data_IF_129103756112
#
_entry.id   IF_129103756112
#
_cell.length_a   1.000
_cell.length_b   1.000
_cell.length_c   1.000
_cell.angle_alpha   90.00
_cell.angle_beta   90.00
_cell.angle_gamma   90.00
#
_symmetry.space_group_name_H-M   'P 1'
#
loop_
_entity.id
_entity.type
_entity.pdbx_description
1 polymer ?
#
# COMPACT_ATOMS: atom_id res chain seq x y z
N UNK A 1 32.32 -55.68 9.52
CA UNK A 1 33.48 -55.87 9.79
C UNK A 1 34.19 -54.21 10.08
N UNK A 2 33.25 -52.90 9.09
CA UNK A 2 32.96 -52.03 9.28
C UNK A 2 34.01 -51.26 8.18
N UNK A 3 34.50 -52.02 7.54
CA UNK A 3 35.41 -51.99 6.11
C UNK A 3 34.18 -52.31 5.19
N UNK A 4 34.47 -51.43 4.07
CA UNK A 4 34.45 -52.23 2.70
C UNK A 4 35.61 -52.38 1.71
N UNK A 5 35.71 -53.71 0.83
CA UNK A 5 36.55 -54.52 0.50
C UNK A 5 36.37 -54.33 -1.04
N UNK A 6 37.12 -54.27 -1.90
CA UNK A 6 37.35 -53.98 -3.56
C UNK A 6 37.88 -55.65 -3.96
N UNK A 7 37.17 -56.71 -4.52
CA UNK A 7 38.03 -57.48 -4.88
C UNK A 7 38.60 -57.74 -6.42
N UNK A 8 39.54 -58.01 -7.20
CA UNK A 8 39.72 -58.45 -8.64
C UNK A 8 39.02 -59.70 -8.86
N UNK A 9 37.54 -59.63 -9.70
CA UNK A 9 37.22 -60.90 -10.08
C UNK A 9 37.85 -61.91 -10.94
N UNK A 10 38.82 -61.82 -11.62
CA UNK A 10 39.61 -62.49 -12.21
C UNK A 10 40.50 -63.81 -10.96
N UNK A 11 40.75 -63.10 -9.82
CA UNK A 11 42.05 -63.80 -9.34
C UNK A 11 40.82 -63.96 -7.83
N UNK A 12 40.09 -63.36 -7.32
CA UNK A 12 39.55 -63.39 -5.87
C UNK A 12 40.72 -62.64 -4.90
N UNK A 13 41.33 -61.77 -5.31
CA UNK A 13 42.52 -61.38 -4.49
C UNK A 13 42.04 -59.56 -4.71
N UNK A 14 41.97 -58.90 -2.95
CA UNK A 14 41.42 -58.14 -2.37
C UNK A 14 42.61 -56.86 -3.14
N UNK A 15 41.61 -56.08 -3.80
CA UNK A 15 42.42 -54.62 -4.22
C UNK A 15 42.70 -53.52 -3.57
N UNK A 16 41.78 -53.77 -2.50
CA UNK A 16 41.72 -52.47 -1.24
C UNK A 16 41.16 -52.54 -0.29
N UNK A 17 41.30 -52.47 0.56
CA UNK A 17 40.00 -52.20 1.79
C UNK A 17 39.98 -51.24 2.58
N UNK A 18 38.80 -50.83 2.30
CA UNK A 18 38.77 -49.41 2.81
C UNK A 18 38.06 -49.16 4.26
N UNK A 19 38.86 -48.63 4.89
CA UNK A 19 38.74 -48.19 6.52
C UNK A 19 38.76 -47.09 6.60
N UNK A 20 37.58 -46.79 7.91
CA UNK A 20 37.10 -45.35 7.99
C UNK A 20 35.64 -45.14 9.15
N UNK A 21 35.00 -46.05 8.45
CA UNK A 21 33.72 -46.23 9.22
C UNK A 21 33.58 -46.68 10.77
N UNK A 22 33.00 -45.93 11.74
CA UNK A 22 33.25 -46.34 12.88
C UNK A 22 31.91 -47.19 13.07
N UNK A 23 31.16 -48.06 12.42
CA UNK A 23 30.26 -48.67 12.36
C UNK A 23 29.95 -49.71 11.53
N UNK A 24 28.81 -50.78 11.35
CA UNK A 24 28.43 -51.45 10.12
C UNK A 24 28.13 -50.47 8.63
N UNK A 25 29.02 -50.92 7.92
CA UNK A 25 28.93 -50.22 6.64
C UNK A 25 27.57 -51.40 5.81
N UNK A 26 26.60 -51.05 5.44
CA UNK A 26 25.52 -51.63 5.66
C UNK A 26 25.18 -51.44 3.57
N UNK A 27 25.63 -50.48 3.29
CA UNK A 27 25.77 -50.26 1.65
C UNK A 27 26.90 -49.98 0.85
N UNK A 28 27.13 -50.25 -0.37
CA UNK A 28 28.31 -49.78 -1.45
C UNK A 28 27.75 -49.65 -2.85
N UNK A 29 28.05 -48.76 -3.37
CA UNK A 29 27.58 -47.98 -4.79
C UNK A 29 28.65 -47.77 -5.71
N UNK A 30 28.98 -48.19 -6.78
CA UNK A 30 30.20 -47.77 -8.07
C UNK A 30 29.49 -46.34 -8.89
N UNK A 31 30.39 -45.46 -8.85
CA UNK A 31 29.89 -44.11 -9.63
C UNK A 31 29.29 -44.98 -11.09
N UNK A 32 28.46 -44.31 -11.86
CA UNK A 32 28.49 -45.20 -13.23
C UNK A 32 29.70 -44.81 -13.96
N UNK A 33 30.46 -43.88 -13.89
CA UNK A 33 31.94 -44.03 -14.30
C UNK A 33 32.74 -44.93 -13.65
N UNK A 34 32.29 -45.77 -13.24
CA UNK A 34 33.42 -46.54 -11.83
C UNK A 34 34.69 -45.86 -11.25
N UNK A 35 35.00 -44.46 -11.08
CA UNK A 35 35.96 -43.69 -10.58
C UNK A 35 35.88 -43.48 -9.31
N UNK A 36 34.20 -43.79 -8.67
CA UNK A 36 34.04 -43.68 -7.05
C UNK A 36 33.32 -44.78 -6.49
N UNK A 37 33.67 -44.99 -5.14
CA UNK A 37 32.60 -45.97 -4.90
C UNK A 37 32.19 -44.57 -3.63
N UNK A 38 30.68 -45.20 -3.43
CA UNK A 38 30.43 -44.26 -2.31
C UNK A 38 30.18 -45.85 -0.91
N UNK A 39 30.02 -45.51 0.14
CA UNK A 39 29.83 -46.38 1.08
C UNK A 39 28.54 -45.63 2.44
N UNK A 40 27.42 -46.49 2.27
CA UNK A 40 26.30 -45.75 3.50
C UNK A 40 26.79 -46.97 4.82
N UNK A 41 26.43 -46.31 6.35
CA UNK A 41 26.83 -46.77 7.05
C UNK A 41 26.05 -46.44 8.19
N UNK A 42 25.99 -47.43 9.59
CA UNK A 42 25.32 -47.36 10.63
C UNK A 42 26.00 -45.93 11.73
N UNK A 43 27.02 -45.54 11.10
CA UNK A 43 27.88 -44.42 11.82
C UNK A 43 26.92 -43.37 11.39
N UNK A 44 26.37 -43.28 10.42
CA UNK A 44 25.71 -41.51 10.11
C UNK A 44 25.93 -41.25 9.21
N UNK A 45 27.28 -41.96 8.69
CA UNK A 45 27.39 -41.08 7.52
C UNK A 45 27.51 -42.36 5.88
N UNK A 46 27.78 -41.26 5.05
CA UNK A 46 27.97 -41.74 3.99
C UNK A 46 29.65 -41.41 3.24
N UNK A 47 30.95 -42.19 3.10
CA UNK A 47 31.71 -42.05 2.09
C UNK A 47 32.17 -42.07 1.17
N UNK A 48 32.89 -41.24 0.42
CA UNK A 48 33.19 -41.32 -0.98
C UNK A 48 34.82 -41.83 -1.11
N UNK A 49 35.24 -42.48 -1.72
CA UNK A 49 36.47 -43.26 -2.20
C UNK A 49 36.71 -43.33 -3.82
N UNK A 50 37.97 -42.72 -3.75
CA UNK A 50 38.88 -42.52 -5.05
C UNK A 50 39.29 -44.75 -5.57
N UNK A 51 38.56 -44.86 -6.77
CA UNK A 51 38.71 -45.85 -7.28
C UNK A 51 40.12 -45.55 -8.54
N UNK A 52 41.20 -46.91 -8.87
CA UNK A 52 41.43 -48.27 -8.16
C UNK A 52 42.00 -47.77 -6.64
N UNK A 53 42.36 -46.67 -6.27
CA UNK A 53 43.35 -46.58 -5.16
C UNK A 53 42.92 -46.85 -3.93
N UNK A 54 41.54 -46.79 -3.37
CA UNK A 54 40.87 -47.14 -2.04
C UNK A 54 41.01 -45.43 -1.46
N UNK A 55 41.47 -44.82 -1.60
CA UNK A 55 41.77 -43.20 -1.18
C UNK A 55 39.98 -42.65 -1.11
N UNK A 56 40.45 -42.21 0.64
CA UNK A 56 39.22 -41.32 1.20
C UNK A 56 39.04 -40.23 0.63
N UNK A 57 37.95 -39.59 -0.58
CA UNK A 57 37.70 -38.73 -1.32
C UNK A 57 36.92 -37.22 -0.41
N UNK A 58 35.88 -37.66 0.43
CA UNK A 58 35.24 -37.31 1.37
C UNK A 58 34.03 -37.82 2.32
N UNK A 59 33.80 -37.55 3.54
CA UNK A 59 32.95 -37.74 4.33
C UNK A 59 31.56 -36.90 4.47
N UNK A 60 30.52 -37.72 4.45
CA UNK A 60 29.24 -37.01 4.09
C UNK A 60 28.46 -36.96 5.22
N UNK A 61 28.61 -35.84 6.14
CA UNK A 61 28.40 -35.70 7.15
C UNK A 61 26.75 -34.85 7.41
N UNK A 62 26.05 -35.16 7.65
CA UNK A 62 24.91 -34.44 7.93
C UNK A 62 23.43 -34.89 8.82
N UNK A 63 23.50 -36.57 8.10
CA UNK A 63 22.44 -37.25 8.26
C UNK A 63 22.25 -37.46 10.31
N UNK A 64 21.24 -37.61 11.32
CA UNK A 64 21.23 -37.39 12.33
C UNK A 64 21.16 -39.26 12.80
N UNK A 65 20.94 -40.37 11.66
CA UNK A 65 20.64 -41.66 12.41
C UNK A 65 21.47 -42.09 11.41
N UNK A 66 21.09 -43.66 11.20
CA UNK A 66 22.14 -44.72 10.12
C UNK A 66 21.71 -44.23 8.73
N UNK A 67 22.64 -43.91 7.99
CA UNK A 67 22.55 -43.60 6.84
C UNK A 67 22.40 -45.57 5.52
N UNK A 68 21.38 -45.78 5.24
CA UNK A 68 20.76 -46.61 5.06
C UNK A 68 21.17 -47.43 3.33
N UNK A 69 20.94 -46.03 2.44
CA UNK A 69 21.63 -46.24 0.96
C UNK A 69 22.31 -45.54 0.52
N UNK A 70 23.13 -45.24 -0.71
CA UNK A 70 23.26 -44.66 -1.56
C UNK A 70 23.25 -44.91 -3.13
N UNK A 71 22.88 -43.88 -3.51
CA UNK A 71 22.82 -44.10 -5.32
C UNK A 71 23.16 -43.21 -6.09
N UNK A 72 23.91 -42.57 -6.96
CA UNK A 72 24.79 -42.42 -7.82
C UNK A 72 23.31 -41.57 -8.73
N UNK A 73 23.69 -40.53 -9.38
CA UNK A 73 22.83 -39.84 -10.62
C UNK A 73 23.44 -40.24 -11.41
N UNK A 74 22.47 -40.90 -12.66
CA UNK A 74 23.34 -41.22 -14.40
C UNK A 74 24.38 -40.67 -14.86
N UNK A 75 24.18 -39.44 -14.48
CA UNK A 75 25.56 -38.17 -14.91
C UNK A 75 27.01 -38.98 -13.79
N UNK A 76 26.74 -39.05 -12.67
CA UNK A 76 27.63 -39.29 -11.58
C UNK A 76 28.03 -37.74 -10.99
N UNK A 77 27.16 -37.22 -11.32
CA UNK A 77 27.17 -35.47 -10.60
C UNK A 77 26.81 -35.42 -9.59
N UNK A 78 25.74 -36.28 -8.96
CA UNK A 78 25.20 -36.04 -7.65
C UNK A 78 25.66 -37.57 -6.99
N UNK A 79 24.89 -37.81 -5.69
CA UNK A 79 25.10 -38.62 -4.51
C UNK A 79 23.60 -38.39 -4.32
N UNK A 80 23.38 -39.34 -3.58
CA UNK A 80 21.49 -39.69 -3.06
C UNK A 80 21.80 -40.54 -2.16
N UNK A 81 21.84 -40.13 -0.73
CA UNK A 81 21.73 -40.87 -0.04
C UNK A 81 20.49 -41.08 1.45
N UNK A 82 19.73 -42.18 1.39
CA UNK A 82 18.99 -42.05 2.26
C UNK A 82 19.16 -42.65 3.80
N UNK A 83 18.26 -42.21 4.92
CA UNK A 83 18.65 -42.66 6.36
C UNK A 83 17.80 -42.75 7.46
N UNK A 84 17.90 -43.62 8.04
CA UNK A 84 16.41 -43.89 9.21
C UNK A 84 16.46 -42.51 10.02
N UNK A 85 16.98 -41.45 9.48
CA UNK A 85 16.42 -40.08 10.24
C UNK A 85 15.11 -39.34 9.43
N UNK A 86 15.03 -40.05 8.73
CA UNK A 86 13.27 -40.01 7.89
C UNK A 86 13.96 -38.80 6.24
N UNK A 87 14.74 -38.98 6.23
CA UNK A 87 15.07 -37.87 5.29
C UNK A 87 16.19 -38.44 3.99
N UNK A 88 16.04 -38.21 3.12
CA UNK A 88 17.25 -38.26 2.06
C UNK A 88 17.71 -36.91 1.86
N UNK A 89 19.19 -37.06 0.82
CA UNK A 89 19.58 -35.77 0.77
C UNK A 89 20.57 -35.73 -0.26
N UNK A 90 21.07 -35.13 -0.86
CA UNK A 90 21.87 -34.53 -2.68
C UNK A 90 22.86 -34.12 -2.26
N UNK A 91 23.83 -34.37 -3.08
CA UNK A 91 25.33 -34.25 -2.59
C UNK A 91 26.09 -33.84 -3.78
N UNK A 92 26.91 -33.10 -3.91
CA UNK A 92 27.74 -32.50 -5.32
C UNK A 92 28.89 -33.20 -5.63
N UNK A 93 29.36 -34.19 -6.53
CA UNK A 93 29.87 -34.40 -6.71
C UNK A 93 31.46 -33.84 -7.42
N UNK A 94 32.65 -34.64 -7.43
CA UNK A 94 32.97 -35.32 -6.11
C UNK A 94 33.63 -34.63 -5.10
N UNK A 95 32.88 -33.01 -4.91
CA UNK A 95 33.41 -32.58 -3.58
C UNK A 95 32.22 -33.00 -2.29
N UNK A 96 31.54 -33.32 -1.70
CA UNK A 96 30.88 -34.21 -1.10
C UNK A 96 30.04 -32.97 -0.70
N UNK A 97 29.85 -32.04 -0.76
CA UNK A 97 29.33 -30.99 -0.74
C UNK A 97 27.47 -31.31 -0.66
N UNK A 98 26.76 -30.74 0.57
CA UNK A 98 25.37 -30.71 0.50
C UNK A 98 24.42 -29.81 -0.41
N UNK A 99 23.89 -30.36 -0.86
CA UNK A 99 23.03 -29.76 -2.12
C UNK A 99 21.91 -29.73 -1.56
N UNK A 100 21.02 -30.61 -0.78
CA UNK A 100 19.61 -30.72 -0.79
C UNK A 100 18.90 -31.52 0.16
N UNK A 101 18.44 -31.58 1.39
CA UNK A 101 17.91 -32.34 2.41
C UNK A 101 16.40 -32.20 1.93
N UNK A 102 15.57 -33.67 1.12
CA UNK A 102 14.40 -33.87 1.23
C UNK A 102 13.60 -34.40 2.24
N UNK A 103 13.12 -33.45 2.51
CA UNK A 103 12.04 -33.42 4.10
C UNK A 103 10.45 -34.05 3.62
N UNK A 104 10.14 -34.75 4.20
CA UNK A 104 8.27 -35.21 4.07
C UNK A 104 7.96 -36.25 4.57
N UNK A 105 9.12 -37.78 4.52
CA UNK A 105 8.79 -38.91 5.08
C UNK A 105 8.58 -38.86 6.67
N UNK A 106 7.93 -40.31 7.23
CA UNK A 106 7.24 -39.68 8.30
C UNK A 106 8.11 -41.37 9.21
N UNK A 107 8.95 -41.97 8.46
CA UNK A 107 9.52 -42.96 8.99
C UNK A 107 11.07 -43.12 7.85
N UNK A 108 11.89 -44.40 8.44
CA UNK A 108 13.57 -44.36 7.69
C UNK A 108 12.77 -44.50 6.35
N UNK A 109 14.02 -43.83 5.38
CA UNK A 109 14.52 -44.22 4.13
C UNK A 109 15.05 -44.68 3.94
N UNK A 110 14.39 -46.03 3.29
CA UNK A 110 15.67 -47.20 3.25
C UNK A 110 16.22 -47.32 1.51
N UNK A 111 15.72 -46.14 0.83
CA UNK A 111 16.23 -46.61 -0.62
C UNK A 111 16.02 -45.39 -1.15
N UNK A 112 16.73 -44.90 -2.31
CA UNK A 112 16.82 -43.58 -3.08
C UNK A 112 17.01 -44.12 -4.70
N UNK A 113 16.11 -44.15 -5.54
CA UNK A 113 16.47 -44.15 -7.12
C UNK A 113 16.52 -43.06 -7.43
N UNK A 114 17.74 -42.64 -8.58
CA UNK A 114 17.14 -41.61 -10.20
C UNK A 114 16.46 -42.04 -10.67
N UNK A 115 16.16 -41.92 -11.68
CA UNK A 115 15.74 -41.75 -13.11
C UNK A 115 16.17 -42.17 -14.19
N UNK A 116 16.00 -42.67 -15.26
CA UNK A 116 17.49 -42.92 -15.95
C UNK A 116 17.96 -41.58 -16.92
N UNK A 117 17.05 -40.36 -17.10
CA UNK A 117 17.70 -39.37 -16.95
C UNK A 117 17.87 -38.39 -15.93
N UNK A 118 18.32 -38.64 -15.34
CA UNK A 118 19.00 -38.40 -14.12
C UNK A 118 17.45 -36.48 -13.14
N UNK A 119 16.31 -36.96 -13.96
CA UNK A 119 15.80 -35.95 -13.56
C UNK A 119 14.19 -36.03 -12.60
N UNK A 120 14.49 -37.19 -12.27
CA UNK A 120 13.41 -37.51 -10.86
C UNK A 120 14.45 -38.27 -10.08
N UNK A 121 14.85 -38.27 -8.56
CA UNK A 121 14.36 -39.16 -7.81
C UNK A 121 13.52 -39.87 -7.29
N UNK A 122 13.20 -41.25 -6.64
CA UNK A 122 12.21 -41.73 -6.14
C UNK A 122 13.21 -42.45 -4.88
N UNK A 123 12.16 -41.96 -3.54
CA UNK A 123 12.61 -42.44 -2.45
C UNK A 123 11.39 -43.49 -1.79
N UNK A 124 12.36 -44.81 -1.13
CA UNK A 124 10.90 -45.73 -0.49
C UNK A 124 11.06 -45.40 0.93
N UNK A 125 10.17 -45.52 1.67
CA UNK A 125 10.03 -45.04 3.22
C UNK A 125 9.27 -46.65 3.90
N UNK A 126 9.43 -46.86 5.09
CA UNK A 126 8.47 -47.14 5.82
C UNK A 126 7.34 -46.77 5.98
N UNK A 127 7.63 -45.48 6.18
CA UNK A 127 5.51 -44.71 6.11
C UNK A 127 4.50 -45.30 5.22
N UNK A 128 5.31 -46.25 4.26
CA UNK A 128 4.23 -47.40 3.24
C UNK A 128 4.15 -46.05 2.13
N UNK A 129 5.33 -45.45 2.06
CA UNK A 129 5.02 -44.75 1.17
C UNK A 129 6.46 -44.21 0.05
N UNK A 130 6.01 -44.18 -1.07
CA UNK A 130 7.42 -44.01 -2.22
C UNK A 130 6.76 -42.22 -2.72
N UNK A 131 7.65 -41.59 -2.50
CA UNK A 131 8.02 -39.79 -3.22
C UNK A 131 8.88 -39.81 -4.48
N UNK A 132 8.42 -38.93 -5.01
CA UNK A 132 9.00 -38.55 -6.23
C UNK A 132 9.45 -37.19 -6.43
N UNK A 133 11.16 -36.89 -6.13
CA UNK A 133 11.38 -35.41 -5.92
C UNK A 133 12.10 -35.17 -7.68
N UNK A 134 11.58 -33.94 -8.11
CA UNK A 134 12.28 -33.33 -9.21
C UNK A 134 13.67 -32.70 -8.47
N UNK A 135 14.76 -33.78 -9.44
CA UNK A 135 16.26 -33.36 -9.59
C UNK A 135 16.85 -32.46 -10.82
N UNK A 136 16.59 -31.13 -10.14
CA UNK A 136 16.69 -30.37 -11.67
C UNK A 136 18.22 -30.08 -11.69
N UNK A 137 18.53 -30.18 -12.64
CA UNK A 137 20.32 -29.44 -13.12
C UNK A 137 19.87 -27.99 -12.82
N UNK A 138 20.47 -27.55 -11.98
CA UNK A 138 20.50 -25.54 -11.76
C UNK A 138 20.19 -24.80 -12.76
N UNK A 139 21.20 -25.89 -14.01
CA UNK A 139 21.00 -24.85 -15.34
C UNK A 139 19.63 -25.15 -16.23
N UNK A 140 18.88 -25.90 -15.93
CA UNK A 140 17.71 -26.74 -16.81
C UNK A 140 16.48 -25.66 -16.07
N UNK A 141 16.86 -25.73 -14.92
CA UNK A 141 15.46 -24.87 -14.23
C UNK A 141 15.70 -23.47 -14.77
N UNK A 142 16.68 -22.80 -14.77
CA UNK A 142 17.39 -21.44 -15.32
C UNK A 142 16.70 -21.37 -16.62
N UNK A 143 16.88 -22.46 -17.82
CA UNK A 143 16.93 -22.04 -18.91
C UNK A 143 15.11 -22.26 -19.33
N UNK A 144 14.39 -23.02 -18.63
CA UNK A 144 13.26 -23.25 -18.75
C UNK A 144 12.43 -21.99 -17.82
N UNK A 145 12.89 -21.74 -16.84
CA UNK A 145 12.83 -20.49 -16.09
C UNK A 145 12.75 -19.37 -17.29
N UNK A 146 13.72 -19.27 -17.71
CA UNK A 146 14.18 -18.08 -19.00
C UNK A 146 13.69 -17.79 -19.91
N UNK A 147 12.85 -19.24 -20.34
CA UNK A 147 11.97 -19.12 -21.72
C UNK A 147 10.54 -18.84 -20.94
N UNK A 148 9.96 -18.93 -20.07
CA UNK A 148 8.92 -18.64 -19.33
C UNK A 148 8.47 -16.98 -19.16
N UNK A 149 9.88 -16.44 -18.70
CA UNK A 149 9.99 -15.48 -17.79
C UNK A 149 10.92 -14.63 -18.49
N UNK A 150 10.78 -13.62 -19.37
CA UNK A 150 11.39 -12.95 -20.40
C UNK A 150 12.13 -12.01 -19.58
N UNK A 151 12.94 -12.22 -18.54
CA UNK A 151 13.79 -11.37 -17.58
C UNK A 151 14.34 -11.87 -16.67
N UNK A 152 15.28 -11.24 -16.08
CA UNK A 152 16.11 -11.47 -15.06
C UNK A 152 15.75 -12.10 -14.08
N UNK A 153 16.12 -13.30 -13.15
CA UNK A 153 15.16 -13.23 -11.76
C UNK A 153 16.11 -12.41 -10.51
N UNK A 154 15.23 -12.17 -9.73
CA UNK A 154 15.58 -11.36 -8.87
C UNK A 154 16.70 -12.68 -7.85
N UNK A 155 17.16 -11.53 -7.32
CA UNK A 155 17.90 -11.95 -5.98
C UNK A 155 16.84 -13.03 -5.21
N UNK A 156 16.55 -12.67 -4.62
CA UNK A 156 15.05 -13.58 -4.00
C UNK A 156 14.50 -14.52 -4.84
N UNK A 157 14.32 -14.68 -5.83
CA UNK A 157 13.78 -15.91 -6.68
C UNK A 157 15.21 -16.94 -7.21
N UNK A 158 16.19 -15.94 -7.20
CA UNK A 158 17.15 -17.07 -7.37
C UNK A 158 18.03 -17.73 -5.30
N UNK A 159 17.85 -17.18 -5.32
CA UNK A 159 17.29 -17.95 -3.72
C UNK A 159 16.15 -19.19 -3.50
N UNK A 160 15.13 -18.63 -3.77
CA UNK A 160 13.98 -19.76 -3.66
C UNK A 160 14.30 -20.72 -4.71
N UNK A 161 15.42 -20.93 -5.68
CA UNK A 161 15.43 -21.50 -6.50
C UNK A 161 16.35 -22.72 -5.89
N UNK A 162 17.37 -22.13 -5.34
CA UNK A 162 18.59 -22.69 -4.65
C UNK A 162 19.65 -22.37 -5.52
N UNK A 163 19.54 -21.24 -6.68
CA UNK A 163 20.33 -20.50 -7.85
C UNK A 163 21.66 -20.11 -7.00
N UNK A 164 22.94 -19.92 -7.61
CA UNK A 164 24.29 -19.16 -7.23
C UNK A 164 23.93 -17.51 -7.52
N UNK A 165 24.26 -16.52 -6.11
CA UNK A 165 24.02 -15.44 -6.44
C UNK A 165 25.03 -14.96 -7.43
N UNK A 166 23.78 -14.08 -8.15
CA UNK A 166 24.28 -13.47 -9.76
C UNK A 166 25.05 -12.12 -9.80
N UNK A 167 26.69 -12.11 -10.06
CA UNK A 167 27.50 -10.69 -9.83
C UNK A 167 26.55 -9.66 -10.36
N UNK A 168 25.95 -9.90 -11.66
CA UNK A 168 25.34 -8.67 -12.28
C UNK A 168 23.98 -7.79 -11.55
N UNK A 169 23.97 -8.39 -10.43
CA UNK A 169 22.76 -7.56 -9.55
C UNK A 169 23.79 -6.75 -8.34
N UNK A 170 24.57 -6.73 -8.11
CA UNK A 170 25.78 -6.27 -6.98
C UNK A 170 26.02 -5.21 -8.23
N UNK A 171 25.89 -4.88 -9.51
CA UNK A 171 26.51 -4.41 -10.67
C UNK A 171 25.32 -3.14 -10.41
N UNK A 172 24.10 -3.98 -10.48
CA UNK A 172 23.14 -2.76 -10.76
C UNK A 172 22.58 -2.10 -9.51
N UNK A 173 22.86 -2.19 -8.37
CA UNK A 173 22.84 -1.69 -6.78
C UNK A 173 23.49 -0.55 -6.56
N UNK A 174 25.20 -0.63 -7.20
CA UNK A 174 26.14 0.30 -7.25
C UNK A 174 25.88 1.70 -8.52
N UNK A 175 25.35 0.90 -9.67
CA UNK A 175 25.18 1.66 -10.55
C UNK A 175 24.10 2.53 -9.69
N UNK A 176 22.82 2.43 -9.19
CA UNK A 176 21.84 2.94 -8.92
C UNK A 176 22.31 3.76 -7.68
N UNK A 177 23.07 3.47 -6.62
CA UNK A 177 23.07 4.33 -6.06
C UNK A 177 24.40 5.79 -6.35
N UNK A 178 25.05 5.23 -7.80
CA UNK A 178 26.01 6.35 -8.66
C UNK A 178 25.22 7.62 -9.45
N UNK A 179 24.17 6.93 -9.73
CA UNK A 179 23.33 7.99 -10.84
C UNK A 179 22.27 8.46 -9.02
N UNK A 180 22.14 7.90 -8.40
CA UNK A 180 21.29 8.86 -7.09
C UNK A 180 22.40 9.91 -6.45
N UNK A 181 23.58 9.85 -6.76
CA UNK A 181 24.91 10.65 -6.58
C UNK A 181 25.03 11.85 -7.83
N UNK A 182 24.25 11.56 -8.87
CA UNK A 182 24.54 12.29 -9.93
C UNK A 182 26.27 12.11 -10.70
N UNK A 183 26.66 10.47 -10.28
CA UNK A 183 27.66 9.91 -11.30
C UNK A 183 27.54 9.58 -12.29
N UNK A 184 26.98 10.22 -13.25
CA UNK A 184 25.76 9.34 -14.49
C UNK A 184 27.16 8.81 -14.89
N UNK A 185 28.14 9.04 -15.58
CA UNK A 185 28.96 8.37 -16.38
C UNK A 185 29.58 6.71 -15.80
N UNK A 186 29.68 7.27 -14.40
CA UNK A 186 29.96 5.75 -13.74
C UNK A 186 29.08 5.12 -13.35
N UNK A 187 27.93 5.38 -12.93
CA UNK A 187 26.80 4.12 -13.41
C UNK A 187 26.38 3.44 -14.78
N UNK A 188 26.34 4.32 -15.91
CA UNK A 188 26.24 3.59 -17.34
C UNK A 188 27.22 2.83 -17.23
N UNK A 189 28.53 2.79 -16.91
CA UNK A 189 29.88 1.92 -17.07
C UNK A 189 29.01 0.42 -16.33
N UNK A 190 28.84 0.76 -15.20
CA UNK A 190 28.05 -0.39 -14.27
C UNK A 190 26.64 -1.15 -14.80
N UNK A 191 26.00 -0.68 -14.97
CA UNK A 191 25.06 -0.96 -15.91
C UNK A 191 24.93 -1.42 -17.32
N UNK A 192 26.38 -1.35 -17.81
CA UNK A 192 26.88 -1.80 -19.12
C UNK A 192 26.93 -3.18 -18.54
N UNK A 193 28.25 -3.25 -17.72
CA UNK A 193 28.54 -4.47 -16.81
C UNK A 193 27.83 -5.63 -16.64
N UNK A 194 26.37 -5.08 -15.74
CA UNK A 194 25.58 -5.82 -15.49
C UNK A 194 24.50 -6.45 -16.77
N UNK A 195 24.59 -5.68 -17.82
CA UNK A 195 23.52 -6.04 -19.14
C UNK A 195 24.93 -7.02 -19.67
N UNK A 196 25.85 -7.27 -19.91
CA UNK A 196 27.23 -7.94 -20.69
C UNK A 196 27.14 -9.01 -19.89
N UNK A 197 27.18 -8.93 -18.37
CA UNK A 197 26.98 -10.20 -17.92
C UNK A 197 26.13 -10.82 -17.72
N UNK A 198 24.82 -10.07 -17.94
CA UNK A 198 23.54 -11.12 -17.63
C UNK A 198 22.47 -10.10 -18.85
N UNK A 199 22.80 -10.66 -20.40
CA UNK A 199 21.99 -10.16 -21.35
C UNK A 199 20.44 -10.32 -21.16
N UNK A 200 19.87 -11.10 -19.92
CA UNK A 200 18.17 -10.45 -19.72
C UNK A 200 18.03 -9.26 -19.30
N UNK A 201 18.75 -8.50 -18.92
CA UNK A 201 18.16 -6.98 -18.46
C UNK A 201 17.86 -6.44 -20.05
N UNK A 202 16.77 -6.01 -19.43
CA UNK A 202 16.08 -5.24 -20.67
C UNK A 202 15.87 -4.00 -20.26
N UNK A 203 17.12 -3.34 -20.38
CA UNK A 203 17.03 -1.79 -20.03
C UNK A 203 18.35 -1.13 -21.07
N UNK A 204 18.07 0.08 -21.41
CA UNK A 204 19.13 1.02 -21.89
C UNK A 204 19.68 1.68 -20.88
N UNK A 205 21.09 0.96 -20.86
CA UNK A 205 21.97 1.96 -19.31
C UNK A 205 22.02 3.44 -19.27
N UNK A 206 21.86 4.21 -20.35
CA UNK A 206 22.17 5.49 -20.23
C UNK A 206 20.67 6.02 -20.11
N UNK A 207 19.61 5.42 -20.56
CA UNK A 207 18.40 5.87 -20.50
C UNK A 207 18.04 5.35 -18.71
N UNK A 208 18.52 4.67 -18.56
CA UNK A 208 18.12 4.46 -17.27
C UNK A 208 18.67 4.71 -16.28
N UNK A 209 20.43 5.24 -16.22
CA UNK A 209 21.16 5.93 -15.46
C UNK A 209 20.46 7.45 -15.34
N UNK A 210 20.57 8.25 -16.65
CA UNK A 210 19.93 9.51 -16.69
C UNK A 210 18.57 9.58 -15.71
N UNK A 211 17.26 8.49 -16.07
CA UNK A 211 16.60 8.78 -15.58
C UNK A 211 16.28 8.70 -14.34
N UNK A 212 17.14 7.95 -13.30
CA UNK A 212 17.38 7.76 -12.02
C UNK A 212 17.80 8.83 -11.44
N UNK A 213 19.17 9.26 -12.01
CA UNK A 213 19.82 11.38 -12.19
C UNK A 213 18.51 11.95 -11.89
N UNK A 214 17.48 12.13 -13.12
CA UNK A 214 17.19 13.07 -13.04
C UNK A 214 15.72 13.03 -12.11
N UNK A 215 15.32 11.63 -12.02
CA UNK A 215 14.58 11.31 -10.75
C UNK A 215 14.84 12.15 -9.19
N UNK A 216 16.03 11.90 -9.16
CA UNK A 216 16.34 12.36 -7.92
C UNK A 216 16.78 13.64 -7.94
N UNK A 217 16.86 14.58 -8.84
CA UNK A 217 16.87 15.95 -8.67
C UNK A 217 15.11 16.75 -8.74
N UNK A 218 14.79 15.58 -9.25
CA UNK A 218 13.06 16.21 -9.14
C UNK A 218 12.75 15.96 -7.84
N UNK A 219 13.31 15.05 -7.05
CA UNK A 219 12.63 14.84 -5.77
C UNK A 219 13.32 15.84 -4.74
N UNK A 220 14.13 16.27 -4.85
CA UNK A 220 15.23 16.93 -4.18
C UNK A 220 14.62 18.86 -4.46
N UNK A 221 14.31 18.67 -5.74
CA UNK A 221 13.55 20.02 -6.14
C UNK A 221 12.46 20.37 -5.39
N UNK A 222 11.40 18.95 -5.26
CA UNK A 222 10.47 19.50 -4.70
C UNK A 222 10.54 19.52 -3.47
N UNK A 223 11.37 19.00 -2.81
CA UNK A 223 11.44 19.25 -1.36
C UNK A 223 12.34 20.50 -0.77
N UNK A 224 12.87 21.27 -1.83
CA UNK A 224 13.50 22.52 -1.73
C UNK A 224 12.46 23.85 -2.10
N UNK A 225 11.62 23.29 -3.22
CA UNK A 225 10.09 24.30 -2.90
C UNK A 225 9.16 24.48 -1.58
N UNK A 226 8.95 22.94 -1.18
CA UNK A 226 7.78 23.14 -0.08
C UNK A 226 8.55 23.45 1.26
N UNK A 227 10.25 24.40 1.00
CA UNK A 227 10.54 24.13 1.92
C UNK A 227 11.04 26.00 1.97
N UNK A 228 10.38 26.24 0.60
CA UNK A 228 10.49 27.91 0.43
C UNK A 228 11.17 28.52 -0.38
N UNK A 229 12.43 27.62 -0.64
CA UNK A 229 14.36 28.05 -0.52
C UNK A 229 13.74 27.49 -2.82
N UNK A 230 13.10 28.34 -3.22
CA UNK A 230 12.34 28.09 -4.86
C UNK A 230 13.50 28.25 -5.75
N UNK A 231 14.35 29.58 -5.61
CA UNK A 231 15.78 29.56 -6.21
C UNK A 231 16.32 27.94 -6.50
N UNK A 232 16.75 27.41 -4.97
CA UNK A 232 17.25 25.91 -5.23
C UNK A 232 16.66 25.15 -6.25
N UNK A 233 15.48 24.93 -5.43
CA UNK A 233 14.40 24.15 -5.83
C UNK A 233 14.68 24.31 -7.57
N UNK A 234 14.62 25.71 -8.14
CA UNK A 234 14.80 25.71 -10.07
C UNK A 234 15.94 25.30 -10.36
N UNK A 235 16.87 25.16 -9.41
CA UNK A 235 18.28 24.56 -10.22
C UNK A 235 18.32 22.84 -9.88
N UNK A 236 17.39 22.36 -9.21
CA UNK A 236 17.75 21.26 -8.95
C UNK A 236 16.61 20.66 -9.94
N UNK A 237 15.58 20.91 -10.65
CA UNK A 237 14.98 20.82 -11.77
C UNK A 237 15.64 21.01 -13.08
N UNK A 238 15.96 22.15 -12.70
CA UNK A 238 16.60 22.72 -14.60
C UNK A 238 17.64 21.57 -14.21
N UNK A 239 18.59 21.14 -13.83
CA UNK A 239 19.14 20.33 -13.83
C UNK A 239 18.68 18.78 -14.03
N UNK A 240 17.51 18.35 -13.55
CA UNK A 240 16.76 17.20 -13.39
C UNK A 240 16.39 17.24 -15.63
N UNK A 241 15.93 18.32 -15.51
CA UNK A 241 15.80 19.04 -17.44
C UNK A 241 16.96 18.19 -18.42
N UNK A 242 17.96 18.75 -17.66
CA UNK A 242 19.28 18.92 -18.32
C UNK A 242 19.13 17.20 -18.78
N UNK A 243 19.05 16.49 -17.80
CA UNK A 243 19.64 14.88 -17.77
C UNK A 243 18.52 14.08 -18.25
N UNK A 244 17.57 14.46 -18.16
CA UNK A 244 16.24 14.02 -19.21
C UNK A 244 15.25 14.85 -20.00
N UNK A 245 15.41 15.08 -20.98
CA UNK A 245 14.85 15.82 -22.31
C UNK A 245 13.39 15.97 -22.38
N UNK A 246 13.30 14.71 -22.07
CA UNK A 246 11.77 13.89 -21.99
C UNK A 246 10.57 14.61 -20.93
N UNK A 247 11.39 15.39 -19.88
CA UNK A 247 10.50 15.86 -19.07
C UNK A 247 10.19 17.37 -18.94
N UNK A 248 9.07 17.67 -19.25
CA UNK A 248 8.14 18.46 -19.73
C UNK A 248 7.48 19.69 -19.06
N UNK A 249 8.19 20.61 -18.35
CA UNK A 249 7.54 21.87 -17.30
C UNK A 249 8.30 22.64 -17.15
N UNK A 250 7.78 24.08 -16.98
CA UNK A 250 8.76 25.16 -16.76
C UNK A 250 9.20 25.37 -15.17
N UNK A 251 10.20 25.06 -14.91
CA UNK A 251 10.67 25.42 -13.73
C UNK A 251 10.31 25.76 -12.57
N UNK A 252 10.51 27.30 -12.91
CA UNK A 252 9.98 28.48 -11.83
C UNK A 252 8.45 28.06 -11.54
N UNK A 253 7.68 27.74 -12.40
CA UNK A 253 6.49 27.34 -12.25
C UNK A 253 5.32 26.48 -11.57
N UNK A 254 6.93 25.53 -11.55
CA UNK A 254 6.64 24.10 -10.95
C UNK A 254 6.97 24.37 -9.00
N UNK A 255 8.25 25.09 -9.24
CA UNK A 255 8.48 25.33 -8.11
C UNK A 255 7.67 26.34 -6.90
N UNK A 256 7.04 27.56 -7.76
CA UNK A 256 6.07 28.19 -7.14
C UNK A 256 4.73 27.56 -6.64
N UNK A 257 4.19 26.77 -7.98
CA UNK A 257 2.78 25.86 -7.19
C UNK A 257 2.97 24.85 -5.93
N UNK A 258 4.16 24.77 -5.87
CA UNK A 258 4.51 23.61 -4.85
C UNK A 258 4.40 24.55 -3.35
N UNK A 259 5.71 25.27 -3.71
CA UNK A 259 5.39 26.32 -2.22
C UNK A 259 4.27 27.53 -1.80
N UNK A 260 3.58 27.05 -2.87
CA UNK A 260 1.80 27.80 -2.76
C UNK A 260 1.15 26.79 -1.80
N UNK A 261 0.88 25.79 -1.97
CA UNK A 261 0.50 24.88 -1.03
C UNK A 261 0.23 24.95 -0.10
N UNK A 262 1.15 25.25 1.07
CA UNK A 262 1.53 25.45 2.33
C UNK A 262 0.91 27.02 2.87
N UNK A 263 0.98 27.87 2.22
CA UNK A 263 0.39 29.37 2.61
C UNK A 263 -1.24 29.29 2.28
N UNK A 264 -1.37 28.78 0.94
CA UNK A 264 -2.71 28.76 0.40
C UNK A 264 -3.85 27.36 1.66
N UNK A 265 -3.13 26.88 1.77
CA UNK A 265 -3.65 25.67 3.17
C UNK A 265 -3.75 26.39 4.51
N UNK A 266 -3.12 26.92 5.32
CA UNK A 266 -3.09 28.25 6.10
C UNK A 266 -3.71 29.11 6.10
N UNK A 267 -3.91 30.35 5.06
CA UNK A 267 -5.16 30.85 4.56
C UNK A 267 -6.07 30.36 4.99
N UNK A 268 -6.29 29.03 4.21
CA UNK A 268 -7.59 28.50 3.99
C UNK A 268 -7.96 28.50 5.54
N UNK A 269 -7.34 27.63 6.91
CA UNK A 269 -7.66 27.31 8.30
C UNK A 269 -7.77 28.94 8.84
N UNK A 270 -6.95 29.78 8.97
CA UNK A 270 -7.58 31.17 9.18
C UNK A 270 -8.47 31.83 9.13
N UNK A 271 -8.36 31.73 7.77
CA UNK A 271 -10.09 32.41 7.28
C UNK A 271 -11.14 31.56 8.01
N UNK A 272 -11.44 30.60 7.99
CA UNK A 272 -12.22 29.70 8.61
C UNK A 272 -12.41 29.71 10.30
N UNK A 273 -11.17 30.23 10.89
CA UNK A 273 -11.58 30.68 12.17
C UNK A 273 -11.73 31.97 12.47
N UNK A 274 -12.06 32.42 11.25
CA UNK A 274 -11.88 34.31 11.45
C UNK A 274 -10.75 34.94 11.30
N UNK A 275 -9.73 34.80 11.05
CA UNK A 275 -8.33 35.54 11.25
C UNK A 275 -8.32 36.08 10.28
N UNK A 276 -9.09 36.74 9.64
CA UNK A 276 -9.27 37.88 8.54
C UNK A 276 -8.08 38.38 7.75
N UNK A 277 -7.21 39.32 8.72
CA UNK A 277 -6.10 39.76 7.93
C UNK A 277 -5.03 38.68 7.61
N UNK A 278 -4.77 37.88 8.73
CA UNK A 278 -3.82 36.38 9.02
C UNK A 278 -4.02 36.44 7.49
N UNK A 279 -5.28 35.37 7.15
CA UNK A 279 -5.24 34.74 6.04
C UNK A 279 -4.90 35.05 4.93
N UNK A 280 -5.71 36.63 4.55
CA UNK A 280 -5.06 37.69 3.73
C UNK A 280 -3.74 37.60 3.35
N UNK A 281 -3.08 37.78 4.55
CA UNK A 281 -1.40 37.94 3.89
C UNK A 281 -0.96 36.17 3.58
N UNK A 282 -1.50 35.26 4.07
CA UNK A 282 -0.99 33.65 3.42
C UNK A 282 -1.46 33.71 2.08
N UNK A 283 -2.92 33.75 2.11
CA UNK A 283 -3.47 34.43 0.52
C UNK A 283 -2.45 34.64 -0.69
N UNK A 284 -1.65 35.86 -0.05
CA UNK A 284 -1.07 36.82 -0.60
C UNK A 284 0.74 36.23 -1.09
N UNK A 285 0.63 35.40 -0.02
CA UNK A 285 2.45 34.92 0.32
C UNK A 285 2.25 34.02 -1.03
N UNK A 286 0.96 33.16 -0.75
CA UNK A 286 0.53 32.05 -2.24
C UNK A 286 0.99 32.70 -3.16
N UNK A 287 0.23 33.74 -3.65
CA UNK A 287 0.25 34.60 -5.09
C UNK A 287 1.53 34.92 -5.25
N UNK A 288 2.06 35.49 -4.36
CA UNK A 288 3.63 36.03 -4.83
C UNK A 288 4.86 34.73 -5.36
N UNK A 289 4.31 33.38 -5.06
CA UNK A 289 5.46 32.01 -4.95
C UNK A 289 4.86 31.41 -6.32
N UNK A 290 3.28 31.82 -6.35
CA UNK A 290 2.78 30.90 -7.81
C UNK A 290 1.90 32.53 -8.56
N UNK A 291 2.60 32.67 -9.77
CA UNK A 291 2.16 33.29 -10.48
C UNK A 291 1.11 33.03 -11.57
N UNK A 292 0.73 31.47 -11.33
CA UNK A 292 -0.49 30.79 -11.94
C UNK A 292 -1.59 30.94 -11.74
N UNK A 293 -1.79 30.99 -10.20
CA UNK A 293 -3.01 31.76 -9.06
C UNK A 293 -3.54 32.73 -9.56
N UNK A 294 -5.07 32.68 -9.72
CA UNK A 294 -5.62 34.39 -9.87
C UNK A 294 -6.96 34.09 -9.16
N UNK A 295 -7.13 35.21 -8.29
CA UNK A 295 -7.96 35.35 -7.12
C UNK A 295 -7.49 36.44 -6.06
N UNK A 296 -8.54 37.48 -5.68
CA UNK A 296 -8.38 38.08 -4.44
C UNK A 296 -8.46 38.41 -3.42
N UNK A 297 -7.16 37.88 -2.77
CA UNK A 297 -6.54 37.67 -1.39
C UNK A 297 -7.68 38.04 -0.07
N UNK A 298 -8.22 39.14 -0.08
CA UNK A 298 -9.34 39.48 0.65
C UNK A 298 -10.72 38.74 0.65
N UNK A 299 -11.12 39.21 -0.51
CA UNK A 299 -12.36 37.97 -1.08
C UNK A 299 -12.50 37.22 -0.96
N UNK A 300 -11.43 35.91 -0.77
CA UNK A 300 -11.07 34.61 -0.87
C UNK A 300 -11.19 34.27 0.66
N UNK A 301 -10.70 35.09 1.30
CA UNK A 301 -10.71 35.03 3.16
C UNK A 301 -12.19 35.31 3.43
N UNK A 302 -12.87 36.41 2.75
CA UNK A 302 -14.37 36.65 2.93
C UNK A 302 -14.90 35.46 2.50
N UNK A 303 -14.89 34.60 1.44
CA UNK A 303 -15.74 34.04 1.24
C UNK A 303 -15.57 32.50 1.75
N UNK A 304 -14.55 31.92 2.57
CA UNK A 304 -14.51 31.11 3.32
C UNK A 304 -14.74 30.91 5.07
N UNK A 305 -14.90 32.23 5.35
CA UNK A 305 -15.53 32.47 6.24
C UNK A 305 -16.92 32.64 6.34
N UNK A 306 -17.31 33.24 5.32
CA UNK A 306 -18.95 33.85 5.61
C UNK A 306 -19.98 32.33 5.62
N UNK A 307 -19.58 31.17 5.40
CA UNK A 307 -20.58 30.00 5.37
C UNK A 307 -20.18 29.80 7.29
N UNK A 308 -19.08 29.77 7.71
CA UNK A 308 -18.80 29.92 8.74
C UNK A 308 -19.19 30.64 9.48
N UNK A 309 -19.94 32.01 9.98
CA UNK A 309 -20.52 33.04 10.19
C UNK A 309 -22.08 32.45 9.96
N UNK A 310 -22.59 32.08 9.23
CA UNK A 310 -23.88 31.00 8.76
C UNK A 310 -24.10 30.12 9.98
N UNK A 311 -23.17 28.92 9.75
CA UNK A 311 -23.30 28.32 10.86
C UNK A 311 -23.48 28.26 12.24
N UNK A 312 -22.39 29.23 12.59
CA UNK A 312 -22.60 30.28 14.38
C UNK A 312 -23.87 30.63 14.58
N UNK A 313 -24.33 30.93 13.83
CA UNK A 313 -25.67 31.57 13.87
C UNK A 313 -26.52 30.62 13.95
N UNK A 314 -26.54 29.76 12.92
CA UNK A 314 -27.14 28.62 13.39
C UNK A 314 -27.55 28.20 15.09
N UNK A 315 -26.26 28.08 15.15
CA UNK A 315 -25.90 27.32 16.78
C UNK A 315 -26.18 28.45 17.80
N UNK A 316 -26.20 29.96 17.58
CA UNK A 316 -26.78 30.67 18.60
C UNK A 316 -28.60 30.98 18.65
N UNK A 317 -28.74 30.63 17.25
CA UNK A 317 -30.17 30.77 17.09
C UNK A 317 -31.19 29.16 18.06
N UNK A 318 -30.55 28.61 17.84
CA UNK A 318 -30.66 27.10 19.05
C UNK A 318 -30.76 27.39 20.41
N UNK A 319 -30.09 28.25 20.77
CA UNK A 319 -29.17 28.31 21.75
C UNK A 319 -30.30 29.52 22.44
N UNK A 320 -31.06 30.58 21.46
CA UNK A 320 -31.92 31.16 21.32
C UNK A 320 -31.15 33.07 21.98
N UNK A 321 -30.14 32.70 21.53
CA UNK A 321 -29.42 34.27 20.61
C UNK A 321 -29.19 34.84 19.67
N UNK A 322 -30.98 34.80 19.67
CA UNK A 322 -31.06 35.59 17.69
C UNK A 322 -30.45 36.80 17.62
N UNK A 323 -30.21 37.74 18.42
CA UNK A 323 -29.66 38.98 17.66
C UNK A 323 -28.20 38.73 17.13
N UNK A 324 -27.74 37.78 17.72
CA UNK A 324 -26.03 37.42 17.93
C UNK A 324 -26.28 36.27 16.33
N UNK A 325 -27.41 35.71 16.39
CA UNK A 325 -27.63 34.68 15.62
C UNK A 325 -27.86 35.68 13.99
N UNK A 326 -28.51 36.30 14.28
CA UNK A 326 -28.92 37.43 12.88
C UNK A 326 -27.81 37.87 12.55
N UNK A 327 -27.40 38.73 13.72
CA UNK A 327 -25.78 39.55 13.35
C UNK A 327 -24.90 38.80 12.35
N UNK A 328 -24.79 37.47 12.77
CA UNK A 328 -24.07 36.36 11.86
C UNK A 328 -24.16 36.38 10.75
N UNK A 329 -25.50 35.78 9.97
CA UNK A 329 -26.03 36.10 8.92
C UNK A 329 -25.90 36.97 7.74
N UNK A 330 -26.31 38.18 8.45
CA UNK A 330 -26.20 39.50 7.99
C UNK A 330 -24.78 39.74 7.61
N UNK A 331 -24.09 39.70 8.70
CA UNK A 331 -22.43 39.98 7.90
C UNK A 331 -21.57 39.13 7.38
N UNK A 332 -22.35 37.77 7.37
CA UNK A 332 -21.89 36.82 6.03
C UNK A 332 -22.15 37.04 4.82
N UNK A 333 -24.06 37.68 4.61
CA UNK A 333 -24.17 38.41 3.11
C UNK A 333 -23.33 39.48 2.85
N UNK A 334 -22.87 40.31 4.01
CA UNK A 334 -22.13 41.54 3.65
C UNK A 334 -20.75 41.22 3.40
N UNK A 335 -20.39 40.28 3.90
CA UNK A 335 -18.88 39.34 3.42
C UNK A 335 -18.88 38.73 1.75
N UNK A 336 -19.72 38.12 2.00
CA UNK A 336 -20.10 37.49 0.34
C UNK A 336 -21.71 37.72 -0.12
N UNK A 337 -21.51 38.49 -1.05
CA UNK A 337 -22.55 39.02 -1.90
C UNK A 337 -23.43 37.73 -2.63
N UNK A 338 -22.12 37.18 -2.45
CA UNK A 338 -22.47 35.63 -3.50
C UNK A 338 -23.12 34.73 -2.53
N UNK A 339 -22.56 34.77 -1.58
CA UNK A 339 -23.72 33.61 -0.56
C UNK A 339 -24.75 32.83 -0.61
N UNK A 340 -24.73 32.05 -1.27
CA UNK A 340 -26.48 31.16 -1.21
C UNK A 340 -26.40 30.78 0.57
N UNK A 341 -27.27 31.19 1.10
CA UNK A 341 -27.78 30.22 1.98
C UNK A 341 -29.10 29.86 1.74
N UNK A 342 -29.02 28.49 2.34
CA UNK A 342 -30.19 27.54 1.73
C UNK A 342 -31.10 27.87 2.92
N UNK A 343 -32.69 27.24 2.28
CA UNK A 343 -33.85 27.08 2.54
C UNK A 343 -34.22 26.91 4.36
N UNK A 344 -33.10 25.66 4.57
CA UNK A 344 -33.15 25.03 5.88
C UNK A 344 -32.05 25.97 6.54
N UNK A 345 -31.28 26.57 6.88
CA UNK A 345 -30.46 27.88 7.38
C UNK A 345 -31.82 29.20 7.36
N UNK A 346 -32.31 29.49 6.89
CA UNK A 346 -33.20 30.27 6.96
C UNK A 346 -34.58 29.73 7.80
N UNK A 347 -34.86 28.38 7.63
CA UNK A 347 -35.61 28.12 8.19
C UNK A 347 -35.27 27.67 10.24
N UNK A 348 -34.12 27.08 9.53
CA UNK A 348 -33.12 27.42 11.22
C UNK A 348 -33.41 28.78 12.23
N UNK A 349 -33.32 29.79 11.72
CA UNK A 349 -33.55 30.86 12.26
C UNK A 349 -35.21 31.23 12.37
N UNK A 350 -35.99 30.63 11.46
CA UNK A 350 -37.48 30.91 11.55
C UNK A 350 -37.64 30.08 12.60
N UNK A 351 -37.60 28.83 12.97
CA UNK A 351 -37.98 27.74 13.86
C UNK A 351 -37.88 28.25 15.14
N UNK A 352 -36.56 28.51 15.14
CA UNK A 352 -35.63 29.01 16.62
C UNK A 352 -36.47 29.89 16.70
N UNK A 353 -36.44 31.22 16.27
CA UNK A 353 -36.90 32.31 16.46
C UNK A 353 -38.25 32.73 17.22
N UNK A 354 -39.29 32.07 16.31
CA UNK A 354 -40.82 31.57 16.69
C UNK A 354 -40.65 30.72 18.18
N UNK A 355 -40.11 29.81 18.31
CA UNK A 355 -40.41 28.98 19.84
C UNK A 355 -40.04 29.99 21.34
N UNK A 356 -38.97 30.63 20.61
CA UNK A 356 -38.37 31.96 21.92
C UNK A 356 -38.78 33.08 21.41
N UNK A 357 -39.87 33.49 20.86
CA UNK A 357 -40.80 34.63 21.17
C UNK A 357 -40.23 35.89 20.30
N UNK A 358 -39.69 35.31 19.33
CA UNK A 358 -38.93 36.19 18.61
C UNK A 358 -39.34 36.15 17.12
N UNK A 359 -41.06 35.78 16.70
CA UNK A 359 -41.67 35.40 15.67
C UNK A 359 -41.67 36.57 15.00
N UNK A 360 -42.37 37.77 15.59
CA UNK A 360 -41.76 39.08 14.03
C UNK A 360 -40.66 39.70 13.98
N UNK A 361 -39.61 39.46 14.51
CA UNK A 361 -38.05 39.63 14.28
C UNK A 361 -37.77 38.82 13.21
N UNK A 362 -38.49 37.47 12.92
CA UNK A 362 -37.56 36.04 12.03
C UNK A 362 -38.25 35.96 11.30
N UNK A 363 -39.60 36.74 11.10
CA UNK A 363 -40.68 36.83 9.98
C UNK A 363 -40.28 36.50 8.82
N UNK A 364 -39.13 37.52 7.95
CA UNK A 364 -38.43 37.81 7.09
C UNK A 364 -37.66 36.59 6.48
N UNK A 365 -37.25 35.99 7.32
CA UNK A 365 -36.39 34.54 7.23
C UNK A 365 -37.28 33.53 6.97
N UNK A 366 -38.06 33.43 7.99
CA UNK A 366 -39.69 32.51 7.91
C UNK A 366 -40.12 32.28 6.14
N UNK A 367 -40.10 33.77 5.62
CA UNK A 367 -40.31 33.87 4.07
C UNK A 367 -39.13 33.73 3.05
N UNK A 368 -38.53 33.98 3.60
CA UNK A 368 -36.95 33.52 2.57
C UNK A 368 -36.64 31.83 2.38
N UNK A 369 -37.10 31.47 3.65
CA UNK A 369 -37.00 29.83 3.48
C UNK A 369 -38.12 28.86 2.81
N UNK A 370 -39.20 29.77 2.95
CA UNK A 370 -40.65 29.09 1.86
C UNK A 370 -40.14 29.80 0.67
N UNK A 371 -39.89 30.75 0.29
CA UNK A 371 -39.29 31.14 -1.23
C UNK A 371 -38.32 30.35 -1.80
N UNK A 372 -37.61 30.06 -1.21
CA UNK A 372 -36.58 29.27 -1.84
C UNK A 372 -36.67 27.64 -1.92
N UNK A 373 -37.89 27.12 -0.98
CA UNK A 373 -38.47 25.82 -1.24
C UNK A 373 -40.09 26.29 -1.29
N UNK A 374 -40.92 26.09 -1.78
CA UNK A 374 -42.23 26.81 -1.40
C UNK A 374 -43.03 25.23 -1.09
N UNK A 375 -42.25 24.30 -1.53
CA UNK A 375 -43.15 22.68 -1.26
C UNK A 375 -42.99 21.81 -0.44
N UNK A 376 -41.98 22.43 0.51
CA UNK A 376 -41.65 21.85 1.89
C UNK A 376 -42.09 22.02 2.90
N UNK A 377 -42.82 21.10 3.79
CA UNK A 377 -44.05 21.37 4.19
C UNK A 377 -43.47 21.34 5.73
N UNK A 378 -42.36 21.26 6.56
CA UNK A 378 -41.51 21.88 7.58
C UNK A 378 -41.24 23.34 7.25
N UNK A 379 -40.87 23.96 6.16
CA UNK A 379 -40.53 25.77 6.24
C UNK A 379 -41.96 25.90 5.96
N UNK A 380 -43.50 25.45 5.65
CA UNK A 380 -44.71 26.06 6.06
C UNK A 380 -44.84 25.70 7.59
N UNK A 381 -44.62 24.70 7.83
CA UNK A 381 -44.94 24.99 9.56
C UNK A 381 -44.18 26.03 10.25
N UNK A 382 -43.05 25.81 10.58
CA UNK A 382 -41.92 27.27 11.07
C UNK A 382 -43.01 28.50 10.46
N UNK A 383 -43.36 29.14 9.42
CA UNK A 383 -43.66 29.81 9.35
C UNK A 383 -45.34 30.17 9.78
N UNK A 384 -45.87 29.08 9.58
CA UNK A 384 -47.76 29.03 10.04
C UNK A 384 -47.45 29.36 11.87
N UNK A 385 -46.52 28.95 12.19
CA UNK A 385 -46.26 29.07 13.62
C UNK A 385 -46.06 30.22 13.54
N UNK A 386 -45.02 30.97 13.41
CA UNK A 386 -44.57 32.15 13.81
C UNK A 386 -45.72 33.19 12.92
N UNK A 387 -46.35 32.74 11.89
CA UNK A 387 -48.07 34.05 11.90
C UNK A 387 -48.66 33.88 13.09
N UNK A 388 -48.96 32.53 13.66
CA UNK A 388 -49.92 32.29 14.49
C UNK A 388 -49.77 33.43 15.93
N UNK A 389 -48.49 33.25 16.24
CA UNK A 389 -48.11 33.96 17.33
C UNK A 389 -48.25 35.08 17.17
N UNK A 390 -47.81 35.73 15.58
CA UNK A 390 -47.73 36.91 15.17
C UNK A 390 -49.27 37.95 15.09
N UNK A 391 -50.08 36.76 14.83
CA UNK A 391 -51.60 37.41 15.00
C UNK A 391 -52.04 36.91 13.40
N UNK A 392 -51.29 36.95 12.46
CA UNK A 392 -51.73 36.04 11.30
C UNK A 392 -52.31 35.03 10.87
N UNK A 393 -53.56 34.56 11.93
CA UNK A 393 -54.66 33.83 11.93
C UNK A 393 -54.89 32.87 10.42
N UNK A 394 -55.18 33.75 9.60
CA UNK A 394 -55.53 33.11 8.14
C UNK A 394 -53.65 32.79 7.20
N UNK A 395 -52.70 33.40 7.40
CA UNK A 395 -52.25 32.86 6.80
C UNK A 395 -51.37 31.67 7.59
N UNK A 396 -51.84 31.11 8.91
CA UNK A 396 -50.85 30.23 9.74
C UNK A 396 -51.79 28.95 9.41
N UNK A 397 -53.33 29.28 9.13
CA UNK A 397 -54.32 28.13 9.02
C UNK A 397 -53.95 27.68 7.08
N UNK A 398 -53.83 28.33 6.49
CA UNK A 398 -53.04 28.29 5.16
C UNK A 398 -51.71 27.33 4.85
N UNK A 399 -50.64 27.56 6.05
CA UNK A 399 -49.43 27.19 6.02
C UNK A 399 -49.87 25.88 6.50
N UNK A 400 -50.68 25.95 7.67
CA UNK A 400 -50.30 24.38 8.22
C UNK A 400 -51.25 23.51 7.46
N UNK A 401 -52.07 23.80 6.88
CA UNK A 401 -52.81 23.32 5.90
C UNK A 401 -52.04 22.43 4.82
N UNK A 402 -51.46 23.55 4.12
CA UNK A 402 -50.29 23.16 3.28
C UNK A 402 -49.48 21.97 3.94
N UNK A 403 -48.61 21.92 5.33
CA UNK A 403 -47.32 21.43 5.77
C UNK A 403 -48.48 19.95 5.98
N UNK A 404 -49.54 20.11 6.65
CA UNK A 404 -50.13 18.62 6.71
C UNK A 404 -50.32 17.13 5.37
N UNK A 405 -50.89 18.37 4.21
CA UNK A 405 -51.08 17.77 3.04
C UNK A 405 -49.51 17.27 2.98
N UNK A 406 -48.82 18.29 3.06
CA UNK A 406 -47.11 17.53 2.67
C UNK A 406 -46.66 16.44 3.55
N UNK A 407 -46.74 16.18 4.71
CA UNK A 407 -46.23 15.76 5.97
C UNK A 407 -46.76 14.57 6.14
N UNK A 408 -45.34 13.06 5.76
CA UNK A 408 -46.04 11.74 6.58
C UNK A 408 -45.46 11.72 7.49
N UNK A 409 -45.15 12.80 8.63
CA UNK A 409 -44.57 12.21 9.93
C UNK A 409 -45.76 12.29 11.12
N UNK A 410 -45.46 11.05 11.24
CA UNK A 410 -46.43 10.61 12.33
C UNK A 410 -46.26 11.27 13.78
N UNK A 411 -44.96 11.92 13.34
CA UNK A 411 -45.27 12.46 14.80
C UNK A 411 -45.56 14.20 14.63
N UNK A 412 -45.74 14.54 13.93
CA UNK A 412 -45.97 16.19 13.93
C UNK A 412 -47.13 16.52 13.44
N UNK A 413 -48.01 15.17 12.21
CA UNK A 413 -48.81 15.63 11.74
C UNK A 413 -50.27 15.83 12.62
N UNK A 414 -50.26 15.12 13.80
CA UNK A 414 -51.17 14.60 15.21
C UNK A 414 -51.25 16.01 15.48
N UNK A 415 -50.09 16.85 15.85
CA UNK A 415 -49.79 18.46 16.51
C UNK A 415 -50.32 19.41 15.77
N UNK A 416 -49.97 19.38 14.09
CA UNK A 416 -50.25 20.14 13.19
C UNK A 416 -51.71 20.18 13.14
N UNK A 417 -52.68 19.28 12.96
CA UNK A 417 -53.70 18.86 12.72
C UNK A 417 -54.39 19.64 14.21
N UNK A 418 -54.16 19.09 15.66
CA UNK A 418 -54.86 19.72 16.42
C UNK A 418 -54.66 21.53 16.77
N UNK A 419 -53.67 22.34 16.24
CA UNK A 419 -53.08 23.43 15.86
C UNK A 419 -53.92 24.21 15.15
N UNK A 420 -54.02 23.33 13.65
CA UNK A 420 -55.06 23.97 12.78
C UNK A 420 -56.58 24.32 13.37
N UNK A 421 -56.95 22.91 13.81
CA UNK A 421 -58.40 23.00 14.30
C UNK A 421 -58.45 24.52 15.63
N UNK A 422 -58.23 24.05 16.21
CA UNK A 422 -57.88 25.40 17.15
C UNK A 422 -57.81 26.91 16.40
N UNK A 423 -57.05 26.87 15.50
CA UNK A 423 -56.88 28.27 14.72
C UNK A 423 -58.06 28.62 14.23
N UNK A 424 -58.88 27.24 13.44
CA UNK A 424 -60.25 27.54 13.28
C UNK A 424 -61.22 27.97 14.04
N UNK A 425 -61.33 27.52 15.21
CA UNK A 425 -62.12 27.70 16.52
C UNK A 425 -62.05 29.23 16.72
N UNK A 426 -60.88 29.95 16.59
CA UNK A 426 -60.48 31.48 16.71
C UNK A 426 -59.65 31.40 18.11
N UNK A 427 -59.05 30.13 18.02
CA UNK A 427 -58.54 29.70 19.56
C UNK A 427 -56.66 29.67 19.05
N UNK A 428 -55.90 30.48 19.36
CA UNK A 428 -54.37 30.23 18.99
C UNK A 428 -53.87 29.29 20.34
N UNK A 429 -53.43 28.43 19.96
CA UNK A 429 -52.47 27.15 20.51
C UNK A 429 -51.39 27.42 20.93
N UNK A 430 -50.23 28.56 20.51
CA UNK A 430 -49.22 28.67 20.80
C UNK A 430 -49.13 29.98 22.14
N UNK A 431 -49.05 28.95 23.41
CA UNK A 431 -49.12 29.72 24.61
C UNK A 431 -47.68 29.51 24.54
N UNK A 432 -46.90 30.23 25.79
CA UNK A 432 -45.73 30.02 26.08
C UNK A 432 -45.54 28.93 26.36
N UNK A 433 -46.34 28.16 27.34
CA UNK A 433 -45.74 26.60 27.51
C UNK A 433 -45.45 25.51 26.29
N UNK A 434 -46.46 25.94 25.49
CA UNK A 434 -46.47 25.22 24.39
C UNK A 434 -45.21 26.02 23.33
N UNK A 435 -44.69 27.09 23.58
CA UNK A 435 -43.38 27.31 22.35
C UNK A 435 -42.43 26.59 23.30
N UNK A 436 -42.02 26.49 25.03
CA UNK A 436 -41.61 25.62 26.02
C UNK A 436 -41.34 23.94 25.24
N UNK A 437 -42.28 23.67 25.30
CA UNK A 437 -42.76 22.54 24.79
C UNK A 437 -42.38 21.94 23.66
N UNK A 438 -42.28 22.66 22.63
CA UNK A 438 -41.33 22.62 21.41
C UNK A 438 -39.90 22.40 21.14
N UNK A 439 -39.23 23.30 22.41
CA UNK A 439 -38.04 23.24 22.28
C UNK A 439 -37.44 22.06 23.03
N UNK A 440 -37.93 21.14 23.74
CA UNK A 440 -37.65 19.90 23.91
C UNK A 440 -37.44 18.82 22.79
#
# INVERSE_FOLDING_TARGET
>A
DKTARLWALPSGKPLATLRGHEFYVIHAAFSPDGSILATASFDNTARLWALPSGKPLATLRGHSDPVIHAAFSPDGSILATASSDQTARLWALPSGKPLATLRGHYSEVNHAAFSPDGSILATASEDKTARLWPVFSTQKLIEQATKMIPRCLTPKQREQFFLPKAPAWEWIEKAEELAKTGKISAAIEQFQRAKQSAPCFQFDPTEKAQGIAAKTRLEQGEELAKQGKIQAAVVEFTQALQIDPRLVFEPKNYAGKLASMAPLEKGEELAKEGKLEEATAQFQAALALDSTLSFEPETQAKQLFAPVLVKQGEELAKNGEFEQAIANYLKAQQMDASLEISAKQWDSLCWSGSLYGQAARVMEYCEKAVALDSENGDYRRSRGLARAVTGDIQGSIEDFQFAIEKSNNDYWKPKEQGWLDALKKGDNPFTEEVLKGLLR
#
